data_IF_346932694685
#
_entry.id   IF_346932694685
#
_cell.length_a   1.000
_cell.length_b   1.000
_cell.length_c   1.000
_cell.angle_alpha   90.00
_cell.angle_beta   90.00
_cell.angle_gamma   90.00
#
_symmetry.space_group_name_H-M   'P 1'
#
loop_
_entity.id
_entity.type
_entity.pdbx_description
1 polymer ?
#
# COMPACT_ATOMS: atom_id res chain seq x y z
N UNK A 1 5.10 2.17 21.71
CA UNK A 1 5.01 1.27 20.32
C UNK A 1 6.49 0.55 21.15
N UNK A 2 6.37 -0.73 20.61
CA UNK A 2 7.47 -1.99 21.19
C UNK A 2 8.76 -1.69 20.46
N UNK A 3 9.99 -1.94 21.06
CA UNK A 3 11.45 -1.98 20.41
C UNK A 3 11.11 -2.10 19.69
N UNK A 4 11.21 -3.11 19.36
CA UNK A 4 10.87 -4.37 17.99
C UNK A 4 10.38 -3.83 16.75
N UNK A 5 9.37 -2.59 17.11
CA UNK A 5 8.18 -2.62 15.78
C UNK A 5 9.07 -1.00 15.37
N UNK A 6 9.92 -0.45 16.19
CA UNK A 6 10.78 0.46 15.98
C UNK A 6 11.85 0.32 14.69
N UNK A 7 12.39 -0.52 15.23
CA UNK A 7 13.43 -0.97 14.35
C UNK A 7 13.14 -1.61 13.41
N UNK A 8 12.06 -2.57 13.27
CA UNK A 8 11.71 -2.83 11.94
C UNK A 8 11.13 -1.86 10.80
N UNK A 9 10.70 -1.04 11.57
CA UNK A 9 10.20 0.39 10.38
C UNK A 9 11.28 0.97 9.98
N UNK A 10 12.64 1.23 11.28
CA UNK A 10 13.63 1.62 10.17
C UNK A 10 14.75 0.96 9.49
N UNK A 11 14.00 -0.03 9.04
CA UNK A 11 15.00 -1.10 7.86
C UNK A 11 14.32 -0.82 7.20
N UNK A 12 12.42 -1.29 7.14
CA UNK A 12 11.26 -1.02 6.47
C UNK A 12 11.71 0.16 4.90
N UNK A 13 12.40 1.61 5.77
CA UNK A 13 12.84 2.30 5.25
C UNK A 13 13.73 2.55 4.62
N UNK A 14 14.80 1.73 5.01
CA UNK A 14 15.65 1.35 4.22
C UNK A 14 15.68 0.42 3.34
N UNK A 15 14.95 -0.82 3.38
CA UNK A 15 14.20 -1.35 2.54
C UNK A 15 13.85 -0.63 0.90
N UNK A 16 12.81 -0.02 1.20
CA UNK A 16 11.88 0.70 0.33
C UNK A 16 12.45 1.85 -0.16
N UNK A 17 13.77 2.40 -0.05
CA UNK A 17 14.19 3.49 -0.63
C UNK A 17 15.39 2.45 -1.45
N UNK A 18 16.25 1.07 -1.04
CA UNK A 18 16.95 0.45 -2.21
C UNK A 18 15.57 -0.35 -3.00
N UNK A 19 14.84 -0.83 -2.83
CA UNK A 19 13.77 -1.13 -3.37
C UNK A 19 13.31 -0.09 -4.39
N UNK A 20 12.90 0.90 -4.12
CA UNK A 20 12.05 1.87 -5.21
C UNK A 20 13.81 2.49 -5.93
N UNK A 21 15.10 2.29 -5.59
CA UNK A 21 16.35 2.63 -6.96
C UNK A 21 16.36 1.48 -7.38
N UNK A 22 16.44 0.50 -7.12
CA UNK A 22 16.82 -0.63 -8.00
C UNK A 22 15.46 -1.02 -8.99
N UNK A 23 14.66 -1.00 -8.93
CA UNK A 23 13.42 -0.83 -9.86
C UNK A 23 13.20 0.28 -10.72
N UNK A 24 14.25 1.24 -10.67
CA UNK A 24 13.68 2.56 -11.68
C UNK A 24 12.50 3.26 -11.42
N UNK A 25 11.78 2.99 -10.26
CA UNK A 25 10.45 3.75 -9.73
C UNK A 25 10.48 5.41 -9.80
N UNK A 26 9.32 5.71 -10.11
CA UNK A 26 9.62 7.44 -10.25
C UNK A 26 9.45 7.71 -8.66
N UNK A 27 8.55 7.56 -7.50
CA UNK A 27 8.73 7.93 -6.36
C UNK A 27 7.39 7.20 -5.27
N UNK A 28 8.04 6.57 -4.18
CA UNK A 28 6.64 6.94 -3.25
C UNK A 28 6.79 7.44 -1.88
N UNK A 29 5.68 7.52 -1.29
CA UNK A 29 5.05 7.87 -0.04
C UNK A 29 4.87 6.62 1.08
N UNK A 30 5.34 6.51 2.23
CA UNK A 30 5.07 5.78 3.23
C UNK A 30 4.93 6.49 4.66
N UNK A 31 3.86 6.01 5.23
CA UNK A 31 3.27 6.32 6.39
C UNK A 31 3.09 5.04 7.14
N UNK A 32 3.30 4.67 8.48
CA UNK A 32 2.96 4.06 9.65
C UNK A 32 2.23 4.86 10.81
N UNK A 33 1.43 3.73 11.12
CA UNK A 33 0.51 4.31 12.11
C UNK A 33 0.86 3.33 13.39
N UNK A 34 0.38 4.14 14.86
CA UNK A 34 0.61 3.19 15.75
C UNK A 34 -0.58 3.48 16.63
N UNK A 35 -1.50 2.24 16.89
CA UNK A 35 -3.01 2.92 17.51
C UNK A 35 -3.47 4.51 17.18
N UNK A 36 -3.57 4.40 15.87
CA UNK A 36 -3.86 5.60 15.04
C UNK A 36 -3.27 6.69 14.63
N UNK A 37 -1.61 6.67 16.01
CA UNK A 37 -0.82 8.33 15.57
C UNK A 37 0.05 7.61 14.70
N UNK A 38 0.32 8.54 13.73
CA UNK A 38 1.51 8.74 13.10
C UNK A 38 2.92 8.48 13.53
N UNK A 39 3.60 7.84 13.47
CA UNK A 39 5.04 6.89 14.11
C UNK A 39 6.25 7.04 13.20
N UNK A 40 5.53 7.11 11.84
CA UNK A 40 6.91 7.27 10.94
C UNK A 40 6.42 7.86 9.12
N UNK A 41 6.82 8.98 9.09
CA UNK A 41 6.70 9.19 7.49
C UNK A 41 8.17 9.38 6.42
N UNK A 42 7.72 8.55 5.45
CA UNK A 42 9.10 9.14 4.47
C UNK A 42 8.45 8.80 3.01
N UNK A 43 9.41 9.62 2.16
CA UNK A 43 9.03 9.76 0.54
C UNK A 43 10.50 9.30 -0.05
N UNK A 44 10.49 9.10 -1.11
CA UNK A 44 11.52 9.02 -2.01
C UNK A 44 11.07 8.97 -3.27
N UNK A 45 12.29 9.23 -3.77
CA UNK A 45 12.12 9.97 -5.54
C UNK A 45 11.35 11.12 -5.82
N UNK A 46 10.68 11.21 -7.30
CA UNK A 46 10.32 12.19 -7.61
C UNK A 46 8.69 12.69 -7.67
N UNK A 47 8.32 13.34 -7.22
CA UNK A 47 6.88 13.94 -7.83
C UNK A 47 6.38 14.39 -9.05
N UNK A 48 7.42 14.62 -9.69
CA UNK A 48 7.54 14.90 -11.15
C UNK A 48 9.05 14.11 -12.21
N UNK A 49 9.42 13.41 -12.40
CA UNK A 49 10.27 12.90 -13.09
C UNK A 49 11.01 14.27 -14.39
N UNK A 50 9.99 14.78 -15.11
CA UNK A 50 10.44 16.15 -15.92
C UNK A 50 10.48 17.28 -15.13
N UNK A 51 10.25 17.84 -14.63
CA UNK A 51 10.51 18.74 -13.41
C UNK A 51 11.55 18.57 -12.50
N UNK A 52 11.82 17.20 -11.93
CA UNK A 52 13.24 17.06 -10.84
C UNK A 52 12.47 17.64 -9.46
N UNK A 53 11.45 17.57 -9.37
CA UNK A 53 10.23 17.55 -7.84
C UNK A 53 10.48 16.95 -7.13
N UNK A 54 10.72 16.83 -6.31
CA UNK A 54 11.06 15.68 -5.13
C UNK A 54 10.29 15.66 -4.33
N UNK A 55 9.67 14.52 -4.08
CA UNK A 55 8.65 13.57 -3.18
C UNK A 55 8.53 14.40 -2.15
N UNK A 56 7.67 14.87 -1.16
CA UNK A 56 7.60 14.83 0.44
C UNK A 56 6.37 13.98 1.04
N UNK A 57 6.82 13.95 1.85
CA UNK A 57 5.14 13.03 2.85
C UNK A 57 3.68 13.90 2.69
N UNK A 58 4.03 15.45 2.47
CA UNK A 58 2.87 16.29 2.21
C UNK A 58 2.05 16.41 0.41
N UNK A 59 3.06 15.15 -0.43
CA UNK A 59 2.02 15.39 -1.95
C UNK A 59 0.84 14.28 -1.38
N UNK A 60 -0.16 14.75 -2.15
CA UNK A 60 -1.32 13.93 -2.40
C UNK A 60 -1.55 13.10 -3.57
N UNK A 61 -1.48 11.79 -3.40
CA UNK A 61 -1.80 11.02 -4.44
C UNK A 61 -3.44 10.36 -5.04
N UNK A 62 -3.60 10.27 -6.13
CA UNK A 62 -4.53 9.47 -6.32
C UNK A 62 -4.62 7.95 -5.44
N UNK A 63 -5.55 7.57 -4.69
CA UNK A 63 -5.84 6.38 -3.85
C UNK A 63 -6.66 5.56 -4.70
N UNK A 64 -7.23 5.83 -4.98
CA UNK A 64 -8.81 4.96 -6.59
C UNK A 64 -9.23 4.37 -5.49
N UNK A 65 -9.23 2.85 -5.43
CA UNK A 65 -10.36 2.10 -4.46
C UNK A 65 -10.48 1.97 -3.33
N UNK A 66 -9.21 2.64 -2.17
CA UNK A 66 -9.00 3.49 -1.33
C UNK A 66 -10.62 3.87 -0.86
N UNK A 67 -11.22 4.43 -1.86
CA UNK A 67 -12.51 5.45 -2.04
C UNK A 67 -14.02 4.51 -1.53
N UNK A 68 -13.72 3.58 -1.45
CA UNK A 68 -14.43 2.73 -1.32
C UNK A 68 -14.76 2.71 -0.21
N UNK A 69 -13.90 2.74 0.75
CA UNK A 69 -13.54 2.25 2.11
C UNK A 69 -14.46 3.46 3.25
N UNK A 70 -14.20 4.86 2.54
CA UNK A 70 -14.98 5.59 2.81
C UNK A 70 -16.14 6.21 2.24
N UNK A 71 -16.62 5.73 1.30
CA UNK A 71 -17.99 5.54 0.97
C UNK A 71 -19.13 4.72 1.81
N UNK A 72 -18.26 3.30 2.06
CA UNK A 72 -18.88 2.40 3.17
C UNK A 72 -19.26 2.75 4.67
N UNK A 73 -18.08 3.56 4.90
CA UNK A 73 -17.94 4.27 6.28
C UNK A 73 -19.38 5.45 6.48
N UNK A 74 -19.27 5.74 5.15
CA UNK A 74 -20.73 7.05 4.92
C UNK A 74 -21.98 6.14 5.38
N UNK A 75 -21.82 4.99 4.61
CA UNK A 75 -23.14 3.86 4.56
C UNK A 75 -23.55 3.29 5.84
N UNK A 76 -22.31 3.00 6.63
CA UNK A 76 -22.65 3.10 7.90
C UNK A 76 -23.42 3.76 8.60
N UNK A 77 -22.67 4.88 8.79
CA UNK A 77 -22.79 6.41 9.69
C UNK A 77 -24.79 6.76 9.01
N UNK A 78 -25.04 6.46 8.09
CA UNK A 78 -26.43 6.90 7.66
C UNK A 78 -26.89 5.75 8.40
N UNK A 79 -26.57 4.11 8.23
CA UNK A 79 -27.33 3.30 9.11
C UNK A 79 -27.46 3.74 10.68
N UNK A 80 -26.21 4.16 10.99
CA UNK A 80 -26.15 4.16 12.23
C UNK A 80 -27.31 5.35 12.98
N UNK A 81 -27.50 6.12 11.83
CA UNK A 81 -28.76 7.39 11.64
C UNK A 81 -30.14 6.70 12.00
N UNK A 82 -29.99 5.37 10.97
CA UNK A 82 -31.42 4.68 11.13
C UNK A 82 -32.09 5.56 9.65
N UNK A 83 -31.32 6.01 9.09
CA UNK A 83 -31.67 6.28 7.33
C UNK A 83 -32.02 5.72 6.47
N UNK A 84 -31.08 3.89 6.34
CA UNK A 84 -31.20 3.06 6.11
C UNK A 84 -30.62 2.01 6.69
N UNK A 85 -31.36 0.92 5.69
CA UNK A 85 -30.79 -1.01 6.62
C UNK A 85 -29.87 -1.02 5.28
N UNK A 86 -29.18 -2.33 5.99
CA UNK A 86 -28.23 -3.21 5.00
C UNK A 86 -28.79 -4.08 4.20
N UNK A 87 -30.00 -4.38 4.67
CA UNK A 87 -30.93 -5.65 4.12
C UNK A 87 -32.06 -4.69 2.46
N UNK A 88 -32.04 -3.39 3.00
CA UNK A 88 -32.78 -2.57 2.40
C UNK A 88 -32.41 -2.96 0.27
N UNK A 89 -33.39 -2.96 -0.25
CA UNK A 89 -33.29 -2.87 -1.58
C UNK A 89 -32.59 -1.75 -2.28
N UNK A 90 -32.13 -1.34 -3.17
CA UNK A 90 -31.27 -0.19 -3.66
C UNK A 90 -32.47 0.14 -4.80
N UNK A 91 -33.09 -0.45 -5.34
CA UNK A 91 -34.99 0.42 -5.23
C UNK A 91 -35.85 1.18 -4.33
N UNK A 92 -35.62 0.94 -3.05
CA UNK A 92 -36.10 1.72 -2.47
C UNK A 92 -35.30 3.41 -2.63
N UNK A 93 -34.18 3.98 -2.43
CA UNK A 93 -33.32 5.17 -3.03
C UNK A 93 -33.33 5.29 -4.23
N UNK A 94 -33.13 4.17 -5.33
CA UNK A 94 -33.12 4.94 -6.90
C UNK A 94 -33.89 4.44 -7.90
N UNK A 95 -34.69 4.97 -8.48
CA UNK A 95 -35.30 4.63 -9.57
C UNK A 95 -35.08 4.31 -10.68
N UNK A 96 -35.74 3.77 -11.82
CA UNK A 96 -34.89 3.77 -13.07
C UNK A 96 -33.95 2.48 -13.53
N UNK A 97 -33.20 1.53 -12.61
CA UNK A 97 -32.76 0.71 -12.11
C UNK A 97 -33.64 -0.40 -13.00
N UNK A 98 -32.67 -1.13 -13.51
CA UNK A 98 -33.10 -2.80 -14.54
C UNK A 98 -33.61 -3.35 -12.70
N UNK A 99 -34.77 -4.37 -13.04
CA UNK A 99 -35.87 -4.77 -11.74
C UNK A 99 -34.69 -5.65 -11.24
N UNK A 100 -33.88 -6.40 -11.23
CA UNK A 100 -32.67 -7.32 -10.68
C UNK A 100 -31.59 -6.51 -9.88
N UNK A 101 -31.18 -4.91 -10.39
CA UNK A 101 -30.27 -4.10 -9.98
C UNK A 101 -30.94 -3.60 -8.59
N UNK A 102 -32.34 -3.29 -8.93
CA UNK A 102 -32.89 -2.76 -7.84
C UNK A 102 -33.43 -3.70 -6.25
N UNK A 103 -33.35 -4.71 -6.95
CA UNK A 103 -34.17 -6.07 -5.61
C UNK A 103 -32.32 -6.11 -5.25
N UNK A 104 -31.66 -5.68 -5.65
CA UNK A 104 -30.07 -6.00 -4.69
C UNK A 104 -30.03 -5.20 -3.79
N UNK A 105 -29.75 -5.80 -2.21
CA UNK A 105 -29.34 -4.81 -0.94
C UNK A 105 -28.05 -4.07 -0.85
N UNK A 106 -27.85 -2.97 0.20
CA UNK A 106 -27.71 -2.27 0.21
C UNK A 106 -25.73 -3.27 0.55
N UNK A 107 -26.23 -4.18 1.87
CA UNK A 107 -24.92 -4.92 1.93
C UNK A 107 -24.52 -5.91 0.69
N UNK A 108 -25.24 -6.32 -0.34
CA UNK A 108 -24.64 -6.75 -1.39
C UNK A 108 -23.58 -5.56 -2.49
N UNK A 109 -24.07 -4.10 -2.65
CA UNK A 109 -23.34 -3.59 -2.96
C UNK A 109 -22.10 -3.04 -2.48
N UNK A 110 -22.52 -3.14 -0.99
CA UNK A 110 -20.70 -3.32 -0.11
C UNK A 110 -20.05 -4.03 -0.31
N UNK A 111 -20.61 -5.30 -0.54
CA UNK A 111 -19.99 -6.42 -0.67
C UNK A 111 -19.26 -6.97 -1.88
N UNK A 112 -19.70 -6.45 -2.84
CA UNK A 112 -19.43 -6.29 -4.23
C UNK A 112 -19.94 -8.18 -4.59
N UNK A 113 -21.56 -8.36 -3.91
CA UNK A 113 -21.97 -9.25 -4.29
C UNK A 113 -23.68 -9.54 -5.79
N UNK A 114 -23.68 -7.65 -5.18
CA UNK A 114 -24.63 -7.53 -6.22
C UNK A 114 -24.78 -8.03 -7.90
N UNK A 115 -23.65 -8.43 -8.53
CA UNK A 115 -23.77 -9.19 -9.88
C UNK A 115 -23.41 -8.13 -11.16
N UNK A 116 -23.10 -6.83 -10.34
CA UNK A 116 -22.66 -5.62 -11.24
C UNK A 116 -21.73 -5.69 -12.14
N UNK A 117 -22.04 -5.21 -13.82
CA UNK A 117 -20.82 -4.49 -13.81
C UNK A 117 -19.44 -4.11 -13.52
N UNK A 118 -18.31 -3.94 -13.88
CA UNK A 118 -16.99 -3.70 -13.02
C UNK A 118 -17.11 -2.31 -13.41
N UNK A 119 -16.74 -1.87 -14.66
CA UNK A 119 -16.60 -0.58 -15.17
C UNK A 119 -17.51 -0.56 -16.68
N UNK A 120 -18.41 -1.27 -16.21
CA UNK A 120 -19.03 -1.19 -18.16
C UNK A 120 -18.32 -2.17 -19.46
N UNK A 121 -19.34 -1.43 -20.68
CA UNK A 121 -19.03 -2.88 -21.24
C UNK A 121 -17.73 -1.64 -22.17
N UNK A 122 -17.30 -0.51 -21.92
CA UNK A 122 -16.00 0.60 -22.06
C UNK A 122 -15.50 1.22 -21.12
N UNK A 123 -14.63 0.43 -20.57
CA UNK A 123 -13.59 0.98 -19.58
C UNK A 123 -12.54 1.69 -19.65
N UNK A 124 -12.42 2.62 -20.98
CA UNK A 124 -11.71 3.49 -21.59
C UNK A 124 -11.48 4.91 -20.49
N UNK A 125 -12.27 4.80 -19.63
CA UNK A 125 -11.85 6.17 -18.89
C UNK A 125 -10.54 5.50 -18.03
N UNK A 126 -10.61 4.24 -17.67
CA UNK A 126 -9.20 4.10 -16.64
C UNK A 126 -7.90 3.93 -17.74
N UNK A 127 -8.10 4.04 -19.17
CA UNK A 127 -7.00 4.30 -20.25
C UNK A 127 -7.01 5.60 -20.46
N UNK A 128 -7.43 6.60 -19.95
CA UNK A 128 -7.54 7.93 -20.27
C UNK A 128 -8.06 8.05 -21.65
N UNK A 129 -8.81 7.22 -22.61
CA UNK A 129 -9.43 7.12 -24.05
C UNK A 129 -10.70 7.47 -23.99
N UNK A 130 -11.23 8.10 -23.25
CA UNK A 130 -12.51 8.96 -22.49
C UNK A 130 -12.61 9.10 -21.17
N UNK A 131 -13.42 10.35 -21.12
CA UNK A 131 -13.69 10.90 -19.66
C UNK A 131 -14.35 9.81 -18.47
N UNK A 132 -14.45 10.38 -17.35
CA UNK A 132 -15.28 8.90 -16.00
C UNK A 132 -16.83 9.50 -16.88
N UNK A 133 -17.42 8.46 -16.22
CA UNK A 133 -18.85 8.48 -16.73
C UNK A 133 -19.86 9.46 -16.07
N UNK A 134 -20.46 9.81 -16.37
CA UNK A 134 -21.15 11.18 -15.45
C UNK A 134 -22.11 10.46 -15.42
N UNK A 135 -23.66 11.23 -14.05
CA UNK A 135 -24.20 10.15 -13.57
C UNK A 135 -25.40 9.81 -14.59
N UNK A 136 -25.52 10.76 -15.65
CA UNK A 136 -26.74 9.41 -16.89
C UNK A 136 -26.43 8.57 -17.17
N UNK A 137 -24.61 8.49 -17.41
CA UNK A 137 -24.30 7.26 -18.10
C UNK A 137 -24.23 6.22 -16.95
N UNK A 138 -24.24 6.66 -15.95
CA UNK A 138 -23.80 5.40 -14.97
C UNK A 138 -25.51 4.71 -14.84
N UNK A 139 -26.57 5.86 -14.30
CA UNK A 139 -27.76 5.59 -14.82
C UNK A 139 -28.36 4.55 -16.12
N UNK A 140 -28.41 5.02 -17.22
CA UNK A 140 -28.01 4.01 -18.48
C UNK A 140 -27.39 2.96 -18.13
N UNK A 141 -26.30 2.66 -18.17
CA UNK A 141 -25.68 1.68 -17.79
C UNK A 141 -26.76 0.63 -16.75
N UNK A 142 -26.94 1.19 -15.29
CA UNK A 142 -27.75 0.37 -14.56
C UNK A 142 -28.68 0.29 -14.59
N UNK A 143 -29.75 0.26 -16.30
CA UNK A 143 -31.01 -0.44 -16.62
C UNK A 143 -30.46 -1.69 -17.12
N UNK A 144 -29.26 -2.16 -17.60
CA UNK A 144 -29.07 -3.29 -17.96
C UNK A 144 -28.79 -3.89 -17.03
N UNK A 145 -28.85 -5.56 -17.54
CA UNK A 145 -29.55 -6.79 -16.67
C UNK A 145 -27.84 -7.32 -15.45
N UNK A 146 -28.15 -7.35 -14.42
CA UNK A 146 -26.45 -7.64 -13.97
C UNK A 146 -25.44 -8.57 -14.62
N UNK A 147 -24.83 -8.79 -14.68
CA UNK A 147 -23.68 -9.42 -15.90
C UNK A 147 -23.80 -10.84 -14.69
N UNK A 148 -24.02 -11.11 -13.61
CA UNK A 148 -24.17 -12.57 -12.74
C UNK A 148 -25.56 -12.65 -12.00
N UNK A 149 -26.09 -13.18 -11.56
CA UNK A 149 -27.40 -13.65 -10.73
C UNK A 149 -26.61 -12.98 -9.43
N UNK A 150 -27.76 -12.02 -8.61
CA UNK A 150 -27.42 -11.10 -7.51
C UNK A 150 -26.96 -12.21 -6.16
N UNK A 151 -26.04 -12.51 -5.64
CA UNK A 151 -25.56 -13.01 -4.23
C UNK A 151 -25.05 -14.34 -4.68
N UNK A 152 -24.68 -14.74 -5.18
CA UNK A 152 -24.09 -16.15 -6.47
C UNK A 152 -22.87 -15.80 -5.99
N UNK A 153 -22.03 -14.93 -5.82
CA UNK A 153 -20.03 -14.78 -6.26
C UNK A 153 -20.17 -13.54 -5.72
N UNK A 154 -18.83 -13.41 -5.37
CA UNK A 154 -18.25 -11.76 -4.98
C UNK A 154 -17.86 -11.67 -6.51
N UNK A 155 -18.20 -10.54 -6.99
CA UNK A 155 -17.93 -9.68 -8.23
C UNK A 155 -17.69 -8.00 -8.37
N UNK A 156 -16.29 -7.53 -8.42
CA UNK A 156 -15.94 -6.97 -8.05
C UNK A 156 -16.84 -5.37 -9.22
N UNK A 157 -17.46 -4.43 -8.82
CA UNK A 157 -17.87 -3.35 -9.52
C UNK A 157 -17.00 -1.95 -8.99
N UNK A 158 -17.31 -0.89 -10.01
CA UNK A 158 -17.15 0.47 -9.38
C UNK A 158 -18.50 0.94 -9.79
N UNK A 159 -19.33 0.40 -10.57
CA UNK A 159 -20.62 0.62 -10.76
C UNK A 159 -21.60 0.67 -9.18
N UNK A 160 -21.66 -0.51 -8.68
CA UNK A 160 -22.03 -0.78 -7.69
C UNK A 160 -21.71 0.28 -6.36
N UNK A 161 -20.55 0.90 -6.24
CA UNK A 161 -20.17 1.77 -5.90
C UNK A 161 -20.74 3.56 -6.13
N UNK A 162 -20.84 3.76 -7.06
CA UNK A 162 -20.78 4.70 -8.07
C UNK A 162 -22.72 5.10 -7.30
N UNK A 163 -23.59 3.52 -7.64
CA UNK A 163 -25.02 3.01 -7.43
C UNK A 163 -24.84 4.09 -5.70
N UNK A 164 -23.96 3.43 -5.04
CA UNK A 164 -24.08 3.75 -3.04
C UNK A 164 -24.17 5.35 -2.96
N UNK A 165 -23.04 5.96 -3.82
CA UNK A 165 -22.74 7.73 -4.37
C UNK A 165 -24.26 7.66 -3.93
N UNK A 166 -25.01 7.50 -5.56
CA UNK A 166 -26.51 8.02 -5.78
C UNK A 166 -27.39 7.50 -4.52
N UNK A 167 -26.91 6.76 -3.91
CA UNK A 167 -27.91 6.62 -2.33
C UNK A 167 -27.81 7.17 -1.79
N UNK A 168 -26.66 7.80 -1.49
CA UNK A 168 -26.22 8.61 -0.33
C UNK A 168 -27.10 10.18 -0.75
N UNK A 169 -26.63 10.57 -1.84
CA UNK A 169 -27.27 12.02 -2.26
C UNK A 169 -28.52 11.45 -2.53
N UNK A 170 -29.19 10.93 -2.75
CA UNK A 170 -30.87 11.06 -2.33
C UNK A 170 -31.62 10.54 -1.02
N UNK A 171 -30.96 10.14 -0.07
CA UNK A 171 -31.18 10.07 1.56
C UNK A 171 -30.46 11.30 1.86
N UNK A 172 -29.42 12.17 1.61
CA UNK A 172 -29.04 13.36 2.39
C UNK A 172 -29.76 14.60 1.90
N UNK A 173 -30.17 14.48 0.51
CA UNK A 173 -30.28 15.22 -0.37
C UNK A 173 -29.16 16.49 -1.16
N UNK A 174 -27.97 16.06 -0.56
CA UNK A 174 -26.91 16.80 -0.85
C UNK A 174 -25.72 15.90 -1.69
N UNK A 175 -24.41 16.32 -2.41
CA UNK A 175 -23.91 16.06 -3.31
C UNK A 175 -22.99 15.16 -2.59
N UNK A 176 -22.80 14.16 -3.19
CA UNK A 176 -21.64 13.25 -2.67
C UNK A 176 -20.19 13.38 -1.65
N UNK A 177 -19.52 14.56 -3.16
CA UNK A 177 -18.46 14.66 -2.53
C UNK A 177 -18.69 16.03 -1.11
N UNK A 178 -19.39 16.41 -1.17
CA UNK A 178 -19.67 17.62 0.40
C UNK A 178 -20.17 16.70 1.14
N UNK A 179 -20.92 15.90 0.99
CA UNK A 179 -21.31 15.05 2.54
C UNK A 179 -20.76 14.26 3.03
N UNK A 180 -19.94 13.42 2.09
CA UNK A 180 -18.93 12.85 2.92
C UNK A 180 -17.79 13.35 3.22
N UNK A 181 -17.49 14.25 2.71
CA UNK A 181 -15.77 15.59 3.05
C UNK A 181 -16.60 16.05 4.36
N UNK A 182 -17.80 16.66 5.17
CA UNK A 182 -18.35 17.18 6.28
C UNK A 182 -18.30 16.05 7.16
N UNK A 183 -19.44 14.61 6.86
CA UNK A 183 -19.40 13.72 7.55
C UNK A 183 -18.66 12.65 8.16
N UNK A 184 -17.46 12.09 7.23
CA UNK A 184 -16.25 11.19 6.87
C UNK A 184 -15.28 12.01 7.53
N UNK A 185 -14.50 12.89 6.09
CA UNK A 185 -13.00 12.72 5.81
C UNK A 185 -13.06 14.11 7.36
N UNK A 186 -13.40 15.18 7.44
CA UNK A 186 -13.58 16.08 8.29
C UNK A 186 -13.39 15.63 9.60
N UNK A 187 -14.74 14.61 10.51
CA UNK A 187 -14.60 14.08 11.25
C UNK A 187 -13.17 13.20 11.75
N UNK A 188 -13.17 12.08 10.92
CA UNK A 188 -11.70 11.46 10.67
C UNK A 188 -10.63 12.26 10.99
N UNK A 189 -10.69 13.55 11.04
CA UNK A 189 -9.30 14.55 10.98
C UNK A 189 -8.39 14.32 9.83
N UNK A 190 -8.94 14.11 9.02
CA UNK A 190 -7.93 13.95 7.74
C UNK A 190 -7.98 15.44 6.76
N UNK A 191 -6.67 16.04 6.85
CA UNK A 191 -6.71 17.00 6.38
C UNK A 191 -5.83 17.71 5.18
N UNK A 192 -5.32 16.16 4.54
CA UNK A 192 -5.03 16.26 2.99
C UNK A 192 -5.73 15.20 2.28
N UNK A 193 -6.73 15.03 2.49
CA UNK A 193 -7.72 14.60 1.90
C UNK A 193 -8.77 15.29 0.95
N UNK A 194 -9.33 14.57 -0.15
CA UNK A 194 -10.03 15.14 -1.14
C UNK A 194 -10.79 14.34 -1.95
N UNK A 195 -11.94 14.65 -1.67
CA UNK A 195 -13.30 13.20 -2.33
C UNK A 195 -12.93 13.17 -3.59
N UNK A 196 -12.64 14.29 -4.53
CA UNK A 196 -12.05 13.97 -5.99
C UNK A 196 -11.39 14.85 -6.08
N UNK A 197 -10.74 15.01 -7.66
CA UNK A 197 -10.57 16.09 -8.42
C UNK A 197 -11.40 17.47 -9.25
N UNK A 198 -10.73 18.49 -9.44
CA UNK A 198 -9.38 18.96 -8.89
C UNK A 198 -9.54 19.47 -7.81
N UNK A 199 -8.13 19.07 -7.32
CA UNK A 199 -7.98 19.86 -5.59
C UNK A 199 -7.45 21.50 -5.89
N UNK A 200 -7.41 22.05 -4.58
CA UNK A 200 -7.11 23.61 -4.72
C UNK A 200 -5.37 24.03 -5.37
N UNK A 201 -5.37 25.09 -6.12
CA UNK A 201 -4.12 25.18 -6.42
C UNK A 201 -3.11 25.63 -5.31
N UNK A 202 -1.69 24.84 -6.01
CA UNK A 202 -0.65 25.23 -4.27
C UNK A 202 -0.46 24.55 -3.59
N UNK A 203 -1.52 23.11 -3.64
CA UNK A 203 -1.20 21.96 -2.86
C UNK A 203 -0.58 21.28 -3.57
N UNK A 204 0.29 20.33 -3.00
CA UNK A 204 1.57 19.42 -3.20
C UNK A 204 0.78 17.98 -3.79
N UNK A 205 1.14 18.05 -5.10
CA UNK A 205 0.38 16.71 -6.04
C UNK A 205 1.68 15.86 -6.61
N UNK A 206 1.48 14.87 -6.22
CA UNK A 206 2.48 13.69 -7.28
C UNK A 206 1.80 13.32 -8.13
N UNK A 207 2.55 13.70 -9.65
CA UNK A 207 2.05 13.46 -10.93
C UNK A 207 2.25 11.93 -11.13
N UNK A 208 1.41 11.34 -11.99
CA UNK A 208 1.50 9.91 -12.11
C UNK A 208 2.55 9.59 -13.42
N UNK A 209 2.61 8.35 -13.50
CA UNK A 209 3.74 8.20 -14.46
C UNK A 209 3.38 6.36 -15.23
N UNK A 210 3.87 6.72 -16.53
CA UNK A 210 3.40 5.16 -17.34
C UNK A 210 4.26 4.31 -16.77
N UNK A 211 4.19 2.61 -16.90
CA UNK A 211 5.03 1.89 -16.74
C UNK A 211 6.58 2.25 -17.66
N UNK A 212 7.17 1.28 -17.17
CA UNK A 212 8.66 1.43 -18.27
C UNK A 212 8.56 0.58 -19.15
N UNK A 213 7.82 -0.30 -19.44
CA UNK A 213 7.76 -1.08 -20.55
C UNK A 213 6.74 -0.69 -21.27
N UNK A 214 6.50 -0.54 -22.69
CA UNK A 214 7.17 -1.00 -23.84
C UNK A 214 7.82 0.12 -23.89
N UNK A 215 8.23 1.45 -23.49
CA UNK A 215 8.12 2.86 -23.78
C UNK A 215 9.91 2.59 -23.51
N UNK A 216 11.03 1.74 -22.42
CA UNK A 216 11.85 2.23 -22.06
C UNK A 216 12.18 3.21 -21.56
N UNK A 217 11.17 4.10 -21.38
CA UNK A 217 11.23 5.53 -20.10
C UNK A 217 9.99 5.85 -19.70
N UNK A 218 9.33 7.12 -19.35
CA UNK A 218 8.23 6.91 -18.31
C UNK A 218 7.71 8.61 -18.54
N UNK A 219 6.49 8.37 -19.25
CA UNK A 219 5.78 9.75 -19.56
C UNK A 219 4.88 9.89 -18.38
N UNK A 220 5.10 11.69 -18.44
CA UNK A 220 3.86 11.89 -16.68
C UNK A 220 2.39 11.91 -17.29
N UNK A 221 1.89 11.19 -16.65
CA UNK A 221 -0.03 11.05 -16.55
C UNK A 221 -0.31 12.64 -15.67
N UNK A 222 -0.71 13.32 -16.17
CA UNK A 222 -1.58 14.39 -15.39
C UNK A 222 -2.19 14.18 -14.26
N UNK A 223 -3.07 13.28 -14.20
CA UNK A 223 -3.95 12.79 -13.07
C UNK A 223 -4.68 13.78 -12.29
N UNK A 224 -5.42 14.71 -12.59
CA UNK A 224 -6.02 15.82 -12.42
C UNK A 224 -7.47 15.60 -13.04
N UNK A 225 -7.52 14.48 -13.76
CA UNK A 225 -9.11 14.56 -14.46
C UNK A 225 -10.10 13.92 -13.24
N UNK A 226 -11.28 14.56 -13.09
CA UNK A 226 -12.52 14.10 -12.14
C UNK A 226 -13.26 12.55 -12.50
N UNK A 227 -13.32 12.02 -11.56
CA UNK A 227 -14.46 10.94 -11.57
C UNK A 227 -15.83 10.96 -11.16
N UNK A 228 -16.22 11.89 -11.70
CA UNK A 228 -17.36 12.21 -11.68
C UNK A 228 -18.51 11.18 -11.08
N UNK A 229 -19.26 10.78 -11.81
CA UNK A 229 -20.33 9.70 -11.15
C UNK A 229 -19.85 8.37 -10.55
N UNK A 230 -18.23 8.01 -10.98
CA UNK A 230 -17.29 7.00 -10.36
C UNK A 230 -16.46 7.50 -8.60
N UNK A 231 -16.73 8.85 -8.26
CA UNK A 231 -15.86 9.38 -7.08
C UNK A 231 -16.28 8.57 -6.29
N UNK A 232 -17.57 7.56 -5.43
CA UNK A 232 -17.41 6.73 -4.80
C UNK A 232 -16.81 5.71 -4.65
N UNK A 233 -16.13 5.37 -5.70
CA UNK A 233 -15.66 3.80 -5.79
C UNK A 233 -14.26 4.60 -6.07
N UNK A 234 -13.34 6.00 -6.79
CA UNK A 234 -12.27 5.53 -7.55
C UNK A 234 -11.68 7.15 -7.08
N UNK A 235 -12.39 7.75 -6.71
CA UNK A 235 -12.49 9.33 -6.68
C UNK A 235 -11.39 10.09 -5.91
N UNK A 236 -10.77 9.35 -4.57
CA UNK A 236 -10.06 10.14 -3.41
C UNK A 236 -8.84 10.28 -4.10
N UNK A 237 -8.40 11.35 -3.15
CA UNK A 237 -7.05 11.97 -3.47
C UNK A 237 -6.36 12.18 -1.84
N UNK A 238 -5.42 11.83 -1.47
CA UNK A 238 -5.11 11.27 0.08
C UNK A 238 -3.29 11.43 -0.41
N UNK A 239 -2.65 11.33 1.30
CA UNK A 239 -1.75 11.21 1.37
C UNK A 239 -1.36 9.85 2.12
N UNK A 240 -0.49 9.73 2.19
CA UNK A 240 -0.08 8.10 3.03
C UNK A 240 -0.81 8.22 4.44
N UNK A 241 -0.38 9.37 5.18
CA UNK A 241 -0.55 9.40 6.66
C UNK A 241 -2.43 9.36 6.78
N UNK A 242 -3.03 10.14 5.99
CA UNK A 242 -4.32 10.10 6.18
C UNK A 242 -5.31 9.43 5.85
N UNK A 243 -4.32 8.42 4.82
CA UNK A 243 -4.72 7.32 4.39
C UNK A 243 -4.87 5.98 5.72
N UNK A 244 -3.64 5.97 6.11
CA UNK A 244 -2.93 5.50 7.37
C UNK A 244 -3.70 5.52 8.75
N UNK A 245 -4.34 6.61 8.93
CA UNK A 245 -5.32 7.49 10.17
C UNK A 245 -7.12 6.89 9.51
N UNK A 246 -7.30 6.96 8.82
CA UNK A 246 -8.12 6.70 8.55
C UNK A 246 -8.43 5.05 8.73
N UNK A 247 -7.48 4.07 8.07
CA UNK A 247 -8.02 2.27 7.89
C UNK A 247 -7.82 2.21 9.73
N UNK A 248 -6.83 2.64 10.11
CA UNK A 248 -6.62 2.95 11.61
C UNK A 248 -8.01 3.06 12.59
N UNK A 249 -8.49 3.92 12.30
CA UNK A 249 -10.17 4.12 12.78
C UNK A 249 -11.04 3.07 12.68
N UNK A 250 -10.73 2.56 11.49
CA UNK A 250 -11.71 0.98 11.20
C UNK A 250 -11.45 0.16 11.84
N UNK A 251 -10.30 0.13 12.84
CA UNK A 251 -10.21 -0.83 13.63
C UNK A 251 -11.35 -1.42 14.66
N UNK A 252 -11.86 -2.83 14.57
CA UNK A 252 -12.99 -3.06 15.76
C UNK A 252 -12.64 -2.21 17.25
N UNK A 253 -11.28 -2.36 17.12
CA UNK A 253 -10.76 -2.02 18.74
C UNK A 253 -10.11 -0.58 18.94
N UNK A 254 -10.40 0.16 17.40
CA UNK A 254 -10.13 1.48 17.73
C UNK A 254 -10.89 2.20 18.98
N UNK A 255 -9.87 3.15 19.48
CA UNK A 255 -10.19 3.98 20.81
C UNK A 255 -10.98 5.12 20.21
N UNK A 256 -10.99 5.84 19.00
CA UNK A 256 -11.49 6.51 18.22
C UNK A 256 -11.86 6.45 16.83
N UNK A 257 -13.29 6.60 16.24
CA UNK A 257 -13.49 6.02 14.94
C UNK A 257 -14.46 7.29 14.74
N UNK A 258 -15.09 7.80 13.52
CA UNK A 258 -16.06 8.48 13.00
C UNK A 258 -17.48 7.50 13.23
N UNK A 259 -17.54 5.96 12.86
CA UNK A 259 -18.47 5.31 13.06
C UNK A 259 -18.52 4.19 14.44
N UNK A 260 -19.30 3.65 15.11
CA UNK A 260 -19.79 2.92 16.23
C UNK A 260 -18.57 1.30 15.88
N UNK A 261 -17.99 0.80 16.97
CA UNK A 261 -17.57 -0.51 16.91
C UNK A 261 -18.26 -1.80 16.27
N UNK A 262 -19.63 -1.74 16.35
CA UNK A 262 -20.40 -2.71 15.51
C UNK A 262 -20.26 -2.65 14.11
N UNK A 263 -20.54 -1.49 13.52
CA UNK A 263 -20.18 -0.93 12.36
C UNK A 263 -18.98 -1.06 11.98
N UNK A 264 -17.60 -1.21 12.79
CA UNK A 264 -16.52 -1.26 11.90
C UNK A 264 -16.12 -2.98 12.07
N UNK A 265 -17.06 -3.46 13.32
CA UNK A 265 -16.74 -5.08 12.94
C UNK A 265 -17.33 -5.32 11.79
N UNK A 266 -18.73 -4.92 11.57
CA UNK A 266 -19.21 -5.60 10.23
C UNK A 266 -18.48 -4.95 9.10
N UNK A 267 -17.96 -3.84 8.98
CA UNK A 267 -17.22 -3.76 7.44
C UNK A 267 -16.31 -4.87 7.24
N UNK A 268 -15.34 -5.09 8.64
CA UNK A 268 -14.22 -5.90 8.89
C UNK A 268 -14.96 -7.03 8.63
N UNK A 269 -16.15 -7.48 8.82
CA UNK A 269 -16.34 -9.18 8.09
C UNK A 269 -15.87 -9.75 7.58
N UNK A 270 -15.68 -10.94 7.48
CA UNK A 270 -15.40 -11.65 5.97
C UNK A 270 -16.24 -12.22 5.37
N UNK A 271 -17.14 -11.03 4.47
CA UNK A 271 -18.47 -11.55 4.13
C UNK A 271 -18.17 -12.30 2.66
N UNK A 272 -17.43 -12.29 1.90
CA UNK A 272 -17.33 -13.20 0.38
C UNK A 272 -15.58 -13.34 0.32
N UNK A 273 -15.65 -15.02 0.01
CA UNK A 273 -14.37 -15.14 -0.55
C UNK A 273 -13.55 -14.59 -1.41
N UNK A 274 -12.75 -14.03 -2.19
CA UNK A 274 -12.50 -13.76 -3.50
C UNK A 274 -11.61 -15.09 -4.30
N UNK A 275 -12.84 -15.28 -4.96
CA UNK A 275 -12.40 -16.82 -5.90
C UNK A 275 -11.10 -16.97 -7.30
N UNK A 276 -11.11 -15.88 -7.19
CA UNK A 276 -10.15 -15.27 -8.08
C UNK A 276 -8.85 -15.02 -7.90
N UNK A 277 -8.06 -15.76 -6.65
CA UNK A 277 -6.83 -15.64 -6.40
C UNK A 277 -6.42 -17.16 -5.80
N UNK A 278 -4.89 -17.76 -6.04
CA UNK A 278 -4.51 -18.34 -5.37
C UNK A 278 -4.28 -18.21 -3.48
N UNK A 279 -4.04 -16.96 -3.31
CA UNK A 279 -3.83 -16.66 -2.13
C UNK A 279 -5.38 -16.45 -1.48
N UNK A 280 -5.04 -16.51 -0.39
CA UNK A 280 -6.51 -16.17 1.21
C UNK A 280 -7.09 -15.11 1.31
N UNK A 281 -7.62 -14.45 0.21
CA UNK A 281 -8.16 -13.52 0.28
C UNK A 281 -9.47 -13.23 0.71
N UNK A 282 -10.36 -12.13 1.50
CA UNK A 282 -11.97 -11.74 1.46
C UNK A 282 -12.01 -10.21 1.33
N UNK A 283 -13.15 -9.80 0.92
CA UNK A 283 -13.91 -8.97 0.76
C UNK A 283 -15.16 -8.85 1.98
N UNK A 284 -15.13 -7.71 2.62
CA UNK A 284 -16.16 -7.23 3.68
C UNK A 284 -16.40 -5.87 3.12
N UNK A 285 -17.87 -4.94 3.87
CA UNK A 285 -17.93 -3.50 2.88
C UNK A 285 -16.83 -2.56 3.05
N UNK A 286 -16.34 -2.91 1.77
CA UNK A 286 -15.71 -1.36 1.00
C UNK A 286 -14.09 -1.98 1.96
N UNK A 287 -14.09 -3.14 2.44
CA UNK A 287 -12.86 -3.57 2.80
C UNK A 287 -12.40 -5.04 2.14
N UNK A 288 -10.87 -4.97 1.81
CA UNK A 288 -10.15 -6.24 1.98
C UNK A 288 -9.44 -6.71 3.16
N UNK A 289 -9.46 -8.08 3.51
CA UNK A 289 -8.30 -8.88 4.22
C UNK A 289 -8.17 -10.10 3.86
N UNK A 290 -7.32 -10.24 4.73
CA UNK A 290 -6.54 -11.76 4.26
C UNK A 290 -5.58 -12.33 5.31
N UNK A 291 -4.56 -13.21 5.10
CA UNK A 291 -3.55 -13.48 6.50
C UNK A 291 -2.48 -13.27 5.22
N UNK A 292 -0.80 -12.54 5.92
CA UNK A 292 0.06 -12.59 5.66
C UNK A 292 1.40 -12.46 6.47
N UNK A 293 2.08 -13.26 6.35
CA UNK A 293 3.71 -13.20 7.46
C UNK A 293 2.94 -13.84 8.62
N UNK A 294 2.13 -14.57 8.73
CA UNK A 294 1.08 -15.33 9.35
C UNK A 294 0.12 -14.07 11.15
N UNK A 295 -0.19 -13.30 10.11
CA UNK A 295 -0.95 -12.27 10.62
C UNK A 295 -2.32 -12.43 9.63
N UNK A 296 -3.54 -11.82 10.66
CA UNK A 296 -4.77 -11.27 10.10
C UNK A 296 -4.26 -9.79 9.33
N UNK A 297 -4.33 -9.41 8.26
CA UNK A 297 -4.99 -7.91 8.52
C UNK A 297 -6.48 -7.48 7.47
N UNK A 298 -6.63 -6.43 7.55
CA UNK A 298 -7.34 -6.03 6.65
C UNK A 298 -7.24 -4.24 6.11
N UNK A 299 -7.34 -4.01 5.19
CA UNK A 299 -7.51 -2.44 4.21
C UNK A 299 -7.90 -2.84 2.90
N UNK A 300 -6.74 -1.85 2.21
CA UNK A 300 -7.13 -2.18 0.83
C UNK A 300 -6.41 -1.67 -0.34
N UNK A 301 -6.48 -1.65 -1.31
CA UNK A 301 -5.86 -1.41 -2.58
C UNK A 301 -6.23 -0.35 -3.39
N UNK A 302 -5.38 0.53 -4.31
CA UNK A 302 -5.93 1.65 -4.99
C UNK A 302 -5.30 1.43 -6.67
N UNK A 303 -5.64 1.26 -7.37
CA UNK A 303 -5.50 0.96 -8.88
C UNK A 303 -5.62 2.55 -9.31
N UNK A 304 -4.52 3.00 -10.10
CA UNK A 304 -5.34 4.70 -10.89
C UNK A 304 -3.97 4.80 -12.31
N UNK A 305 -4.60 5.44 -12.92
CA UNK A 305 -3.94 5.81 -14.29
C UNK A 305 -2.15 6.34 -13.57
N UNK A 306 -1.42 6.02 -13.39
CA UNK A 306 -0.08 6.66 -12.83
C UNK A 306 0.19 6.52 -11.25
N UNK A 307 -0.44 5.25 -11.02
CA UNK A 307 -1.13 5.38 -9.28
C UNK A 307 -1.37 3.72 -8.49
N UNK A 308 -0.20 3.74 -8.19
CA UNK A 308 -0.88 2.60 -7.13
C UNK A 308 -0.65 1.96 -5.47
N UNK A 309 -1.65 1.63 -4.69
CA UNK A 309 -1.43 2.56 -3.32
C UNK A 309 -2.20 0.88 -2.82
N UNK A 310 -1.03 0.78 -1.71
CA UNK A 310 -1.75 -0.39 -0.64
C UNK A 310 -1.76 0.39 0.64
N UNK A 311 -2.60 -0.20 1.55
CA UNK A 311 -2.79 -0.23 3.15
C UNK A 311 -3.68 -1.13 3.57
N UNK A 312 -2.57 -1.27 4.73
CA UNK A 312 -2.70 -2.87 5.49
C UNK A 312 -3.17 -1.96 7.25
N UNK A 313 -3.92 -2.59 7.73
CA UNK A 313 -4.04 -2.41 8.99
C UNK A 313 -3.43 -4.20 9.74
N UNK A 314 -2.92 -3.97 10.73
CA UNK A 314 -2.49 -5.55 11.27
C UNK A 314 -2.60 -5.42 12.81
N UNK A 315 -4.41 -5.81 13.06
CA UNK A 315 -4.45 -6.13 14.72
C UNK A 315 -3.89 -6.43 15.68
N UNK A 316 -2.49 -7.83 15.15
CA UNK A 316 -2.11 -8.10 16.17
C UNK A 316 -1.26 -7.32 16.86
N UNK A 317 -0.63 -6.04 16.46
CA UNK A 317 0.55 -5.26 17.22
C UNK A 317 -0.04 -3.83 16.53
N UNK A 318 -1.42 -3.74 16.36
CA UNK A 318 -2.17 -2.32 16.29
C UNK A 318 -0.86 -0.78 15.33
N UNK A 319 -0.46 -1.46 14.47
CA UNK A 319 0.12 -1.13 13.24
C UNK A 319 -0.64 -0.87 12.35
N UNK A 320 -0.46 0.64 10.99
CA UNK A 320 -1.49 0.24 9.86
C UNK A 320 0.13 0.94 9.41
N UNK A 321 0.10 -0.11 7.86
CA UNK A 321 1.08 0.66 7.05
C UNK A 321 0.01 1.20 5.98
N UNK A 322 0.26 2.40 5.54
CA UNK A 322 0.25 2.69 3.50
C UNK A 322 0.95 3.42 2.78
N UNK A 323 1.31 2.65 1.98
CA UNK A 323 2.48 2.61 0.48
C UNK A 323 1.50 3.25 -0.49
N UNK A 324 1.90 5.04 -0.82
CA UNK A 324 1.35 5.12 -2.16
C UNK A 324 2.46 5.16 -3.23
N UNK A 325 2.56 5.28 -4.37
CA UNK A 325 3.58 4.99 -5.49
C UNK A 325 2.52 5.87 -6.70
N UNK A 326 3.79 6.71 -7.48
CA UNK A 326 2.99 7.32 -8.46
C UNK A 326 3.38 6.80 -10.01
N UNK A 327 3.05 5.51 -9.93
CA UNK A 327 3.55 5.21 -11.37
C UNK A 327 2.53 3.86 -11.85
N UNK A 328 1.58 3.45 -12.82
CA UNK A 328 1.10 2.64 -13.12
C UNK A 328 1.72 0.90 -12.61
N UNK A 329 2.98 0.66 -12.89
CA UNK A 329 3.55 -0.55 -12.79
C UNK A 329 4.35 -0.17 -11.39
N UNK A 330 3.80 0.57 -10.14
CA UNK A 330 3.94 0.66 -9.07
C UNK A 330 4.20 -0.90 -8.07
N UNK A 331 4.96 -0.62 -7.28
CA UNK A 331 5.01 -2.08 -6.38
C UNK A 331 4.65 -2.17 -4.71
N UNK A 332 3.40 -0.68 -4.45
CA UNK A 332 3.05 -0.96 -3.30
C UNK A 332 2.39 -1.50 -2.63
N UNK A 333 1.81 -2.65 -3.14
CA UNK A 333 1.66 -4.11 -2.85
C UNK A 333 2.97 -4.59 -2.24
N UNK A 334 3.38 -5.51 -3.25
CA UNK A 334 4.78 -5.86 -2.75
C UNK A 334 5.61 -5.64 -2.15
N UNK A 335 5.46 -4.33 -1.97
CA UNK A 335 6.36 -3.76 -0.49
C UNK A 335 5.93 -3.53 0.72
N UNK A 336 4.44 -3.55 0.68
CA UNK A 336 3.52 -3.72 1.70
C UNK A 336 3.86 -4.90 2.08
N UNK A 337 3.74 -6.27 1.43
CA UNK A 337 3.89 -7.49 1.87
C UNK A 337 5.52 -7.85 2.26
N UNK A 338 6.62 -7.18 2.19
CA UNK A 338 7.69 -7.11 1.98
C UNK A 338 8.10 -6.86 3.67
N UNK A 339 7.04 -5.70 3.91
CA UNK A 339 7.16 -5.09 5.63
C UNK A 339 6.43 -5.74 6.49
N UNK A 340 5.16 -6.77 5.85
CA UNK A 340 4.59 -7.66 7.19
C UNK A 340 5.66 -8.66 7.53
N UNK A 341 6.48 -9.01 6.25
CA UNK A 341 7.50 -10.16 6.24
C UNK A 341 8.31 -9.41 7.62
N UNK A 342 9.20 -8.25 6.98
CA UNK A 342 10.08 -7.81 8.25
C UNK A 342 9.58 -7.92 9.33
N UNK A 343 8.65 -7.05 9.63
CA UNK A 343 7.69 -6.71 11.26
C UNK A 343 7.56 -8.31 11.84
N UNK A 344 7.09 -9.17 11.13
CA UNK A 344 6.91 -10.22 11.73
C UNK A 344 8.58 -11.28 12.21
N UNK A 345 9.36 -10.95 11.76
CA UNK A 345 10.43 -11.42 11.72
C UNK A 345 10.83 -10.69 12.93
N UNK A 346 11.07 -9.07 13.31
CA UNK A 346 11.53 -8.49 14.33
C UNK A 346 10.29 -8.74 15.64
N UNK A 347 8.89 -8.95 15.51
CA UNK A 347 8.53 -9.02 16.49
C UNK A 347 8.85 -10.57 16.92
N UNK A 348 9.16 -11.87 16.34
CA UNK A 348 9.39 -13.00 16.64
C UNK A 348 10.83 -13.17 17.20
N UNK A 349 12.19 -12.19 16.65
CA UNK A 349 12.94 -11.91 17.32
C UNK A 349 13.53 -11.43 18.70
N UNK A 350 12.52 -9.80 18.80
CA UNK A 350 12.46 -9.21 19.06
C UNK A 350 13.96 -7.71 18.72
N UNK A 351 14.12 -6.80 19.31
CA UNK A 351 14.34 -5.21 19.32
C UNK A 351 16.08 -6.01 19.21
N UNK A 352 17.32 -5.61 18.57
CA UNK A 352 18.43 -5.82 18.42
C UNK A 352 19.06 -5.20 19.67
N UNK A 353 19.91 -6.23 20.26
CA UNK A 353 20.60 -5.87 21.52
C UNK A 353 21.52 -4.77 21.01
N UNK A 354 22.10 -4.03 22.36
CA UNK A 354 22.93 -2.35 21.96
C UNK A 354 24.41 -2.58 21.20
N UNK A 355 25.02 -3.58 21.50
CA UNK A 355 25.78 -4.37 20.58
C UNK A 355 26.27 -4.50 19.30
N UNK A 356 24.56 -5.06 19.52
CA UNK A 356 24.91 -5.66 18.17
C UNK A 356 24.41 -4.03 16.76
N UNK A 357 23.89 -3.11 17.34
CA UNK A 357 23.60 -2.23 16.50
C UNK A 357 24.43 -1.58 15.41
N UNK A 358 25.80 -1.98 15.87
CA UNK A 358 27.20 -1.35 14.93
C UNK A 358 26.94 -2.31 13.58
N UNK A 359 26.38 -3.53 13.89
CA UNK A 359 26.61 -4.16 12.59
C UNK A 359 25.83 -4.04 11.60
N UNK A 360 24.58 -3.01 11.73
CA UNK A 360 23.63 -2.65 10.37
C UNK A 360 24.06 -2.20 9.98
N UNK A 361 24.01 -2.41 8.40
CA UNK A 361 24.17 -1.90 7.07
C UNK A 361 24.14 -2.60 6.13
N UNK A 362 23.95 -2.10 4.99
CA UNK A 362 23.54 -2.12 3.19
C UNK A 362 25.69 -2.74 3.32
N UNK A 363 25.87 -3.76 2.43
CA UNK A 363 26.72 -4.42 1.63
C UNK A 363 26.87 -4.45 0.58
N UNK A 364 27.94 -5.16 -0.64
CA UNK A 364 27.67 -5.06 -1.65
C UNK A 364 28.97 -6.02 -2.00
N UNK A 365 29.04 -7.05 -3.27
CA UNK A 365 29.84 -7.18 -3.98
C UNK A 365 29.21 -7.78 -5.23
N UNK A 366 30.22 -8.48 -5.96
CA UNK A 366 29.82 -8.49 -7.76
C UNK A 366 28.84 -9.03 -7.63
N UNK A 367 28.23 -9.75 -6.80
CA UNK A 367 26.48 -10.56 -6.42
C UNK A 367 25.46 -9.94 -6.56
N UNK A 368 25.68 -8.50 -5.81
CA UNK A 368 24.77 -7.68 -5.37
C UNK A 368 24.71 -7.19 -4.18
N UNK A 369 23.91 -6.65 -3.64
CA UNK A 369 24.14 -6.31 -1.80
C UNK A 369 23.12 -7.43 -0.95
N UNK A 370 23.61 -6.86 -0.05
CA UNK A 370 23.24 -7.68 1.31
C UNK A 370 22.78 -6.79 2.30
N UNK A 371 21.94 -7.18 3.24
CA UNK A 371 21.81 -6.09 4.75
C UNK A 371 21.98 -7.03 5.67
N UNK A 372 22.90 -6.76 5.87
CA UNK A 372 23.17 -6.93 7.93
C UNK A 372 22.08 -6.18 8.47
N UNK A 373 21.68 -6.83 9.02
CA UNK A 373 20.37 -6.65 10.12
C UNK A 373 20.41 -7.52 11.24
N UNK A 374 20.53 -6.57 12.47
CA UNK A 374 20.84 -6.77 13.89
C UNK A 374 19.22 -7.21 13.66
N UNK A 375 18.62 -7.88 14.78
CA UNK A 375 17.72 -8.62 15.52
C UNK A 375 17.56 -9.03 16.70
N UNK A 376 17.01 -9.12 17.66
CA UNK A 376 17.31 -10.18 19.06
C UNK A 376 18.72 -9.75 18.93
N UNK A 377 19.38 -11.40 19.57
CA UNK A 377 20.63 -12.00 19.43
C UNK A 377 21.92 -11.92 18.46
N UNK A 378 21.13 -11.73 17.31
CA UNK A 378 21.71 -12.43 15.61
C UNK A 378 21.42 -10.98 14.88
N UNK A 379 22.29 -11.41 14.03
CA UNK A 379 22.41 -10.49 12.71
C UNK A 379 21.95 -11.06 11.83
N UNK A 380 21.06 -11.02 11.09
CA UNK A 380 20.08 -11.11 9.67
C UNK A 380 21.04 -10.58 8.19
N UNK A 381 21.51 -11.48 7.63
CA UNK A 381 22.26 -11.10 6.20
C UNK A 381 20.38 -11.54 5.28
N UNK A 382 20.17 -10.12 5.18
CA UNK A 382 19.20 -9.88 4.71
C UNK A 382 19.16 -9.41 2.76
N UNK A 383 18.61 -10.29 1.81
CA UNK A 383 18.53 -9.98 0.63
C UNK A 383 18.38 -9.02 0.37
N UNK A 384 18.03 -7.79 -0.23
CA UNK A 384 17.21 -6.38 0.18
C UNK A 384 16.44 -6.24 -1.32
N UNK A 385 16.82 -7.40 -2.61
CA UNK A 385 16.53 -7.56 -3.91
C UNK A 385 15.06 -8.33 -3.88
N UNK A 386 14.84 -9.49 -2.66
CA UNK A 386 13.57 -10.28 -2.59
C UNK A 386 12.28 -9.73 -1.82
N UNK A 387 11.26 -10.07 -2.48
CA UNK A 387 10.59 -9.18 -1.56
C UNK A 387 9.96 -9.93 -0.25
N UNK A 388 10.90 -11.04 0.25
CA UNK A 388 10.85 -11.40 1.70
C UNK A 388 12.51 -11.53 1.93
N UNK A 389 13.20 -10.23 2.41
CA UNK A 389 14.58 -9.83 2.26
C UNK A 389 15.02 -11.23 3.43
N UNK A 390 14.27 -11.91 4.08
CA UNK A 390 15.14 -12.57 5.57
C UNK A 390 14.19 -14.43 4.94
N UNK A 391 14.07 -14.45 3.67
CA UNK A 391 13.61 -15.92 3.23
C UNK A 391 15.13 -16.54 2.89
N UNK A 392 14.98 -17.63 3.72
CA UNK A 392 16.67 -18.30 3.48
C UNK A 392 17.13 -17.82 4.38
N UNK A 393 17.40 -16.64 4.96
CA UNK A 393 18.02 -16.06 5.66
C UNK A 393 19.71 -16.56 6.29
N UNK A 394 21.04 -15.88 6.34
CA UNK A 394 21.90 -16.67 6.39
C UNK A 394 21.99 -15.99 7.87
N UNK A 395 22.47 -16.45 9.54
CA UNK A 395 22.37 -15.66 10.72
C UNK A 395 23.72 -15.83 11.13
N UNK A 396 24.15 -15.10 11.94
CA UNK A 396 25.34 -14.49 12.34
C UNK A 396 25.34 -14.42 14.15
N UNK A 397 26.23 -15.51 14.65
CA UNK A 397 26.23 -15.13 16.33
C UNK A 397 27.67 -14.15 16.45
N UNK A 398 27.20 -13.23 16.87
CA UNK A 398 28.29 -12.07 17.17
C UNK A 398 29.20 -12.38 18.62
N UNK A 399 30.40 -12.52 18.60
CA UNK A 399 31.49 -12.97 19.44
C UNK A 399 31.98 -12.04 19.98
N UNK A 400 32.57 -10.84 19.15
CA UNK A 400 33.27 -9.84 19.56
C UNK A 400 32.39 -8.64 18.75
N UNK A 401 33.18 -7.69 18.91
CA UNK A 401 33.05 -6.13 17.90
C UNK A 401 33.07 -6.18 16.53
N UNK A 402 34.02 -6.84 16.64
CA UNK A 402 34.10 -6.98 14.74
C UNK A 402 34.27 -8.67 14.21
N UNK A 403 33.99 -9.55 15.15
CA UNK A 403 33.84 -11.11 15.06
C UNK A 403 32.88 -12.21 15.39
N UNK A 404 32.39 -12.21 13.93
CA UNK A 404 31.21 -13.56 14.35
C UNK A 404 31.34 -14.81 14.05
N UNK A 405 30.36 -15.78 14.46
CA UNK A 405 30.12 -16.99 12.75
C UNK A 405 28.68 -17.28 12.63
N UNK A 406 28.97 -17.81 11.44
CA UNK A 406 28.14 -17.88 10.44
C UNK A 406 27.14 -19.32 11.22
N UNK A 407 25.97 -18.82 11.99
CA UNK A 407 25.15 -20.07 12.84
C UNK A 407 24.08 -20.81 12.13
N UNK A 408 23.13 -20.14 10.92
CA UNK A 408 22.36 -20.75 9.95
C UNK A 408 23.35 -20.22 8.65
N UNK A 409 23.26 -21.18 7.35
CA UNK A 409 23.21 -20.83 6.45
C UNK A 409 22.54 -20.94 5.59
N UNK A 410 22.47 -20.04 4.37
CA UNK A 410 21.22 -20.11 3.38
C UNK A 410 21.51 -20.86 1.94
N UNK A 411 20.47 -22.02 2.28
CA UNK A 411 21.30 -22.95 0.91
C UNK A 411 22.27 -23.72 1.27
N UNK A 412 23.17 -24.10 0.13
CA UNK A 412 24.51 -24.68 0.68
C UNK A 412 25.63 -23.35 0.81
N UNK A 413 25.25 -22.91 1.68
CA UNK A 413 26.16 -21.32 2.46
C UNK A 413 27.04 -21.88 3.25
N UNK A 414 27.88 -20.77 3.75
CA UNK A 414 29.29 -21.28 4.57
C UNK A 414 28.65 -21.35 6.09
N UNK A 415 27.89 -22.19 6.31
CA UNK A 415 27.93 -22.58 7.74
C UNK A 415 28.76 -23.21 8.76
N UNK A 416 28.81 -22.73 9.97
CA UNK A 416 30.26 -22.03 11.15
C UNK A 416 31.40 -21.91 10.41
N UNK A 417 31.23 -21.24 9.41
CA UNK A 417 32.41 -20.15 8.96
C UNK A 417 32.30 -18.40 9.72
N UNK A 418 33.39 -18.09 9.74
CA UNK A 418 34.05 -16.99 10.26
C UNK A 418 33.25 -16.10 9.99
N UNK A 419 32.87 -14.75 10.43
CA UNK A 419 32.68 -13.28 9.84
C UNK A 419 33.54 -12.32 10.74
N UNK A 420 34.34 -11.57 10.16
CA UNK A 420 34.63 -10.29 10.21
C UNK A 420 34.69 -9.39 9.55
N UNK A 421 35.10 -8.04 10.69
CA UNK A 421 34.68 -6.58 10.23
C UNK A 421 36.47 -5.52 10.12
N UNK A 422 36.49 -5.60 9.07
CA UNK A 422 37.88 -4.39 8.87
C UNK A 422 37.20 -2.78 9.42
N UNK A 423 38.12 -2.22 9.91
CA UNK A 423 37.95 -0.93 10.28
C UNK A 423 38.99 -0.52 9.94
N UNK A 424 39.17 1.27 9.04
CA UNK A 424 39.92 2.33 9.26
C UNK A 424 40.14 2.85 10.41
N UNK A 425 41.76 3.81 10.34
CA UNK A 425 41.77 4.56 11.57
C UNK A 425 40.92 5.37 12.53
N UNK A 426 39.57 5.95 11.67
CA UNK A 426 38.24 6.40 12.35
C UNK A 426 37.26 5.29 13.30
N UNK A 427 37.86 4.21 13.07
CA UNK A 427 37.01 3.02 13.82
C UNK A 427 35.61 3.00 12.45
N UNK A 428 35.98 3.64 11.48
CA UNK A 428 34.50 3.11 10.20
C UNK A 428 35.06 2.16 9.71
N UNK A 429 33.60 0.74 9.94
CA UNK A 429 33.76 -0.04 8.95
C UNK A 429 33.90 -0.17 7.56
N UNK A 430 35.20 -0.71 6.76
CA UNK A 430 35.09 -0.28 5.25
C UNK A 430 34.97 -1.40 4.85
N UNK A 431 35.28 -2.68 5.52
CA UNK A 431 34.76 -3.86 4.89
C UNK A 431 34.21 -5.28 5.89
N UNK A 432 33.21 -6.24 5.51
CA UNK A 432 33.49 -7.59 5.86
C UNK A 432 33.26 -8.50 4.83
N UNK A 433 34.25 -9.88 5.84
CA UNK A 433 34.44 -10.95 5.47
C UNK A 433 33.21 -11.85 5.97
N UNK A 434 32.31 -12.61 5.33
CA UNK A 434 31.72 -13.17 5.35
C UNK A 434 31.26 -14.90 4.16
N UNK A 435 31.97 -15.57 5.75
CA UNK A 435 32.65 -16.76 5.23
C UNK A 435 33.35 -16.78 3.73
N UNK A 436 34.46 -16.11 3.78
CA UNK A 436 35.33 -15.94 2.48
C UNK A 436 35.08 -14.86 1.44
N UNK A 437 33.98 -14.44 1.69
CA UNK A 437 33.19 -13.79 0.72
C UNK A 437 33.86 -12.53 1.16
N UNK A 438 33.56 -11.54 0.51
CA UNK A 438 34.26 -10.27 0.78
C UNK A 438 33.39 -8.85 0.29
N UNK A 439 32.65 -8.10 1.28
CA UNK A 439 31.74 -7.22 1.31
C UNK A 439 32.55 -5.86 1.29
N UNK A 440 32.43 -5.12 0.48
CA UNK A 440 32.04 -3.20 0.91
C UNK A 440 31.22 -2.52 0.45
N UNK A 441 31.84 -1.18 0.55
CA UNK A 441 31.05 -0.28 0.36
C UNK A 441 30.32 -0.28 -1.01
N UNK A 442 29.63 0.52 -1.74
CA UNK A 442 28.77 0.45 -2.95
C UNK A 442 29.83 1.03 -3.86
N UNK A 443 29.95 2.17 -3.18
CA UNK A 443 30.81 2.92 -4.17
C UNK A 443 32.22 2.57 -4.55
N UNK A 444 32.98 1.75 -3.32
CA UNK A 444 34.25 1.07 -3.67
C UNK A 444 33.65 -0.62 -4.55
N UNK A 445 32.61 -0.90 -4.87
CA UNK A 445 32.59 -1.84 -5.56
C UNK A 445 32.05 -1.71 -6.61
N UNK A 446 31.54 -0.52 -7.46
CA UNK A 446 31.57 0.43 -8.30
C UNK A 446 32.86 0.66 -8.93
N UNK A 447 33.94 0.97 -8.24
CA UNK A 447 34.72 1.51 -8.75
C UNK A 447 35.93 -0.16 -8.69
N UNK A 448 35.94 -1.01 -8.12
CA UNK A 448 36.26 -2.66 -8.64
C UNK A 448 35.73 -2.94 -10.14
N UNK A 449 34.16 -2.68 -10.22
CA UNK A 449 34.08 -3.37 -11.40
C UNK A 449 33.78 -2.59 -12.33
N UNK A 450 34.31 -1.06 -12.47
CA UNK A 450 34.79 -0.21 -13.71
C UNK A 450 36.42 -0.79 -13.97
N UNK A 451 36.94 -0.99 -12.88
CA UNK A 451 38.59 -1.60 -13.45
C UNK A 451 38.72 -2.94 -13.72
N UNK A 452 37.87 -3.90 -13.46
CA UNK A 452 37.98 -5.09 -13.85
C UNK A 452 36.97 -5.37 -15.18
N UNK A 453 36.56 -4.62 -15.77
CA UNK A 453 35.38 -4.96 -16.64
C UNK A 453 34.91 -3.69 -17.92
N UNK A 454 35.13 -2.35 -17.36
CA UNK A 454 35.10 -1.18 -18.43
C UNK A 454 35.92 -1.55 -19.16
N UNK A 455 35.72 -1.10 -20.39
CA UNK A 455 36.28 -1.35 -21.88
C UNK A 455 37.50 -0.57 -21.95
N UNK A 456 38.21 -0.87 -22.19
CA UNK A 456 40.09 -0.46 -22.10
C UNK A 456 39.96 0.15 -23.38
N UNK A 457 40.08 1.83 -23.00
CA UNK A 457 40.13 2.62 -24.51
C UNK A 457 41.15 2.27 -24.97
N UNK A 458 40.39 1.87 -26.30
CA UNK A 458 42.22 1.77 -27.20
C UNK A 458 42.50 2.77 -27.48
N UNK A 459 43.94 2.74 -26.79
CA UNK A 459 44.98 3.90 -27.25
C UNK A 459 45.31 4.09 -28.67
N UNK A 460 44.53 4.93 -29.42
CA UNK A 460 44.78 5.40 -30.68
C UNK A 460 46.24 5.76 -31.12
#
# INVERSE_FOLDING_TARGET
MEPWAQSAIDYIKSFVEFQLRASQRPGCIVAVAHRGKIVSEFAFGDANIVTGEKLTPRHRFRIASHSKSFTAAGIMKLRERRKLRLDDPVGQYVGGLHLQIAETTIAQLLSHSAGLTRDGADAGQFTDSRPYLGPKELMAELKLPPVIVPGTRLKYSNHGFGLLGVVIETITGEPYGAWIAREIIKPAGLRETEPNMPIAKGIPFARGHTPWLPLGHRLVIPGDNPTNAITPAAGFVSTAADVARFFAQLAPHAKQSIISAASRREMTRKHWRNPDTSLEGYYGFGIMSGTMAGWDWFGHSGGFQGYISRTCVIPACDLTISILTNSTDGWAAAWLDSAMHILRSFATRGAPRRRLRDWSGRWWSSWGAVDLVPSGNLVIVGNPQMSNPFMDATEIEVSGRDVGRISLAAGYGSYGQSVRRSRNKAGVVTEIWLGGSRLKREKDVVAELERNYAPRKRRR
#
